data_IF_947207686915
#
_entry.id   IF_947207686915
#
_cell.length_a   1.000
_cell.length_b   1.000
_cell.length_c   1.000
_cell.angle_alpha   90.00
_cell.angle_beta   90.00
_cell.angle_gamma   90.00
#
_symmetry.space_group_name_H-M   'P 1'
#
loop_
_entity.id
_entity.type
_entity.pdbx_description
1 polymer ?
#
# COMPACT_ATOMS: atom_id res chain seq x y z
N UNK A 1 7.37 -13.45 -9.94
CA UNK A 1 6.79 -12.17 -9.11
C UNK A 1 6.53 -11.59 -10.63
N UNK A 2 5.42 -10.26 -10.85
CA UNK A 2 5.47 -9.91 -12.41
C UNK A 2 6.54 -8.95 -12.29
N UNK A 3 6.82 -8.89 -13.62
CA UNK A 3 7.70 -7.34 -13.65
C UNK A 3 7.42 -5.80 -13.76
N UNK A 4 6.19 -5.80 -13.88
CA UNK A 4 5.67 -4.20 -13.53
C UNK A 4 5.74 -4.55 -11.60
N UNK A 5 5.79 -5.39 -10.90
CA UNK A 5 6.55 -5.38 -9.64
C UNK A 5 7.84 -4.89 -9.53
N UNK A 6 8.56 -5.22 -10.13
CA UNK A 6 10.44 -5.29 -10.18
C UNK A 6 10.63 -3.85 -10.48
N UNK A 7 9.34 -3.19 -12.24
CA UNK A 7 9.86 -1.74 -12.07
C UNK A 7 9.51 -0.86 -11.03
N UNK A 8 8.32 -1.22 -10.35
CA UNK A 8 8.18 -0.74 -9.10
C UNK A 8 8.97 -0.22 -8.16
N UNK A 9 9.23 -1.35 -7.64
CA UNK A 9 10.43 -1.51 -6.53
C UNK A 9 11.73 -0.87 -6.80
N UNK A 10 12.24 -0.73 -8.23
CA UNK A 10 13.16 -0.33 -8.73
C UNK A 10 13.03 1.23 -8.79
N UNK A 11 12.20 1.85 -9.05
CA UNK A 11 11.76 2.82 -9.47
C UNK A 11 11.63 3.79 -8.36
N UNK A 12 11.06 3.07 -6.89
CA UNK A 12 11.30 3.78 -5.86
C UNK A 12 12.38 3.75 -5.26
N UNK A 13 13.61 2.60 -5.33
CA UNK A 13 14.84 2.42 -4.66
C UNK A 13 15.04 1.75 -3.76
N UNK A 14 14.22 0.37 -3.77
CA UNK A 14 14.32 -0.88 -3.28
C UNK A 14 15.67 -1.66 -3.61
N UNK A 15 16.73 -1.86 -2.72
CA UNK A 15 17.14 -2.43 -3.05
C UNK A 15 17.61 -4.01 -4.14
N UNK A 16 18.58 -4.75 -4.63
CA UNK A 16 18.29 -6.10 -4.82
C UNK A 16 18.19 -7.20 -3.61
N UNK A 17 18.70 -7.24 -2.75
CA UNK A 17 18.76 -7.83 -1.36
C UNK A 17 16.77 -7.65 -0.86
N UNK A 18 16.51 -6.52 -0.84
CA UNK A 18 15.15 -6.30 -0.44
C UNK A 18 14.35 -6.81 -1.73
N UNK A 19 14.16 -6.89 -3.29
CA UNK A 19 13.50 -7.23 -3.54
C UNK A 19 13.17 -8.72 -3.38
N UNK A 20 14.57 -9.66 -3.77
CA UNK A 20 14.61 -11.07 -3.14
C UNK A 20 13.60 -11.06 -2.00
N UNK A 21 13.67 -10.20 -0.95
CA UNK A 21 12.82 -11.02 0.29
C UNK A 21 11.72 -10.44 -0.25
N UNK A 22 10.67 -9.17 -1.14
CA UNK A 22 9.31 -9.09 -1.89
C UNK A 22 9.12 -10.54 -2.45
N UNK A 23 9.85 -11.03 -3.02
CA UNK A 23 9.68 -11.98 -4.05
C UNK A 23 9.40 -13.18 -2.93
N UNK A 24 10.05 -13.77 -1.84
CA UNK A 24 10.03 -14.59 -1.35
C UNK A 24 8.81 -14.59 -0.38
N UNK A 25 8.29 -13.10 0.22
CA UNK A 25 7.07 -13.18 0.86
C UNK A 25 5.54 -12.94 -0.15
N UNK A 26 6.07 -12.92 -1.51
CA UNK A 26 4.82 -13.08 -2.43
C UNK A 26 4.62 -14.51 -2.53
N UNK A 27 6.05 -15.34 -2.71
CA UNK A 27 5.65 -16.80 -2.94
C UNK A 27 4.94 -17.39 -1.60
N UNK A 28 5.80 -16.89 -0.52
CA UNK A 28 4.73 -17.39 0.76
C UNK A 28 3.25 -16.57 0.59
N UNK A 29 2.73 -15.88 0.26
CA UNK A 29 1.21 -15.44 0.15
C UNK A 29 0.67 -16.27 -0.82
N UNK A 30 0.97 -16.36 -2.10
CA UNK A 30 1.03 -18.00 -2.84
C UNK A 30 0.26 -19.17 -2.70
N UNK A 31 1.23 -19.42 -1.60
CA UNK A 31 1.15 -20.56 -1.19
C UNK A 31 0.20 -20.79 0.06
N UNK A 32 0.01 -19.66 0.70
CA UNK A 32 -0.50 -19.50 1.81
C UNK A 32 -2.36 -19.63 1.58
N UNK A 33 -2.22 -18.69 0.52
CA UNK A 33 -3.97 -18.26 -0.05
C UNK A 33 -3.82 -19.20 -1.52
N UNK A 34 -4.18 -20.25 -1.70
CA UNK A 34 -4.06 -21.08 -2.29
C UNK A 34 -4.10 -20.35 -3.92
N UNK A 35 -2.58 -20.10 -4.58
CA UNK A 35 -2.26 -19.27 -5.23
C UNK A 35 -3.18 -18.18 -5.92
N UNK A 36 -4.06 -17.54 -4.78
CA UNK A 36 -4.21 -16.04 -5.06
C UNK A 36 -4.08 -15.13 -6.25
N UNK A 37 -4.79 -14.74 -6.89
CA UNK A 37 -4.06 -13.63 -8.01
C UNK A 37 -3.68 -12.32 -6.91
N UNK A 38 -2.90 -11.88 -7.56
CA UNK A 38 -2.35 -10.34 -6.74
C UNK A 38 -2.28 -9.36 -7.81
N UNK A 39 -3.02 -8.49 -7.97
CA UNK A 39 -3.32 -7.21 -9.06
C UNK A 39 -2.23 -6.34 -8.97
N UNK A 40 -2.30 -6.07 -7.56
CA UNK A 40 -0.82 -4.92 -7.23
C UNK A 40 -0.04 -5.02 -6.37
N UNK A 41 1.01 -4.67 -6.14
CA UNK A 41 2.05 -4.58 -4.91
C UNK A 41 2.09 -3.22 -4.09
N UNK A 42 2.25 -2.92 -3.09
CA UNK A 42 3.29 -1.37 -2.87
C UNK A 42 3.63 -1.65 -1.36
N UNK A 43 4.65 -0.86 -1.61
CA UNK A 43 5.62 -0.72 0.26
C UNK A 43 5.55 0.68 0.56
N UNK A 44 4.86 0.84 2.02
CA UNK A 44 4.74 1.95 2.81
C UNK A 44 5.83 2.38 3.05
N UNK A 45 6.19 3.90 3.24
CA UNK A 45 7.96 4.08 3.67
C UNK A 45 7.41 5.51 4.53
N UNK A 46 8.27 5.77 5.19
CA UNK A 46 8.42 7.36 5.93
C UNK A 46 9.73 7.66 5.92
N UNK A 47 10.07 8.77 5.73
CA UNK A 47 11.46 9.61 6.06
C UNK A 47 11.37 9.91 7.33
N UNK A 48 12.52 9.34 7.88
CA UNK A 48 12.89 9.79 9.45
C UNK A 48 14.82 10.11 9.68
N UNK A 49 14.64 11.31 10.08
CA UNK A 49 16.37 11.64 10.10
C UNK A 49 17.01 12.20 8.64
N UNK A 50 16.26 12.35 7.51
CA UNK A 50 16.45 12.19 6.02
C UNK A 50 16.44 11.17 5.19
N UNK A 51 16.21 9.91 6.25
CA UNK A 51 16.04 8.40 5.79
C UNK A 51 14.98 8.13 5.36
N UNK A 52 15.30 6.71 4.08
CA UNK A 52 13.71 6.06 4.06
C UNK A 52 14.01 5.27 4.85
N UNK A 53 12.39 4.76 5.73
CA UNK A 53 12.47 3.51 6.23
C UNK A 53 10.90 2.81 5.74
N UNK A 54 11.32 1.83 5.26
CA UNK A 54 10.56 1.20 4.67
C UNK A 54 9.57 0.42 6.00
N UNK A 55 8.56 0.38 5.69
CA UNK A 55 7.36 -0.31 6.48
C UNK A 55 6.76 -1.47 6.68
N UNK A 56 5.80 -1.22 5.50
CA UNK A 56 4.93 -2.30 5.47
C UNK A 56 5.31 -3.01 3.87
N UNK A 57 5.02 -4.33 3.28
CA UNK A 57 4.91 -5.10 2.02
C UNK A 57 3.15 -5.13 2.37
N UNK A 58 2.86 -4.52 1.08
CA UNK A 58 1.17 -4.66 0.93
C UNK A 58 0.79 -5.29 -0.52
N UNK A 59 -0.41 -6.28 -0.68
CA UNK A 59 -0.58 -6.94 -1.26
C UNK A 59 -2.07 -6.88 -2.03
N UNK A 60 -2.08 -6.17 -2.73
CA UNK A 60 -3.48 -6.13 -3.42
C UNK A 60 -4.27 -7.01 -4.54
N UNK A 61 -6.00 -7.17 -4.44
CA UNK A 61 -6.84 -7.36 -5.41
C UNK A 61 -7.63 -7.22 -5.23
N UNK A 62 -8.66 -7.28 -6.10
CA UNK A 62 -10.48 -6.49 -6.09
C UNK A 62 -11.38 -6.85 -4.88
N UNK A 63 -10.85 -8.33 -4.33
CA UNK A 63 -10.96 -8.62 -2.99
C UNK A 63 -10.81 -8.33 -1.84
N UNK A 64 -9.70 -8.28 -1.58
CA UNK A 64 -9.06 -8.40 -0.65
C UNK A 64 -7.61 -7.20 -0.99
N UNK A 65 -7.45 -7.31 0.65
CA UNK A 65 -5.86 -6.41 0.70
C UNK A 65 -5.03 -7.41 1.69
N UNK A 66 -3.50 -7.73 1.70
CA UNK A 66 -2.66 -8.48 2.53
C UNK A 66 -1.49 -7.10 2.78
N UNK A 67 -1.35 -7.05 4.41
CA UNK A 67 -0.37 -6.27 4.79
C UNK A 67 0.62 -7.71 5.15
N UNK A 68 1.76 -7.21 5.40
CA UNK A 68 2.95 -8.07 5.96
C UNK A 68 4.11 -6.38 6.45
N UNK A 69 3.73 -6.22 7.59
CA UNK A 69 4.63 -5.56 8.93
C UNK A 69 5.84 -5.80 8.57
N UNK A 70 6.50 -4.80 9.18
CA UNK A 70 8.02 -4.96 9.38
C UNK A 70 8.94 -6.35 8.07
N UNK A 71 8.40 -6.34 6.84
CA UNK A 71 8.74 -7.09 5.89
C UNK A 71 10.34 -7.25 5.85
N UNK A 72 11.24 -6.41 6.24
CA UNK A 72 12.85 -6.48 6.03
C UNK A 72 12.88 -7.10 7.30
N UNK A 73 12.25 -7.37 8.27
CA UNK A 73 12.80 -8.01 9.29
C UNK A 73 12.68 -9.38 9.36
N UNK A 74 13.35 -10.08 10.27
CA UNK A 74 13.19 -11.83 10.68
C UNK A 74 12.15 -12.42 11.09
N UNK A 75 11.22 -11.07 11.29
CA UNK A 75 9.40 -11.74 12.36
C UNK A 75 8.41 -11.08 10.90
N UNK A 76 7.88 -11.89 10.44
CA UNK A 76 7.00 -11.63 9.28
C UNK A 76 5.46 -11.14 10.17
N UNK A 77 4.56 -10.57 10.11
CA UNK A 77 3.47 -10.38 10.71
C UNK A 77 2.72 -9.74 9.53
N UNK A 78 1.96 -10.62 9.07
CA UNK A 78 0.59 -10.58 8.19
C UNK A 78 -0.92 -10.22 8.72
N UNK A 79 -0.97 -8.95 8.04
CA UNK A 79 -3.03 -9.08 7.98
C UNK A 79 -3.81 -9.04 6.97
N UNK A 80 -4.61 -9.40 7.02
CA UNK A 80 -6.39 -9.70 6.05
C UNK A 80 -7.04 -9.16 6.42
N UNK A 81 -7.45 -8.30 5.00
CA UNK A 81 -8.80 -8.12 5.28
C UNK A 81 -9.20 -7.95 3.68
N UNK A 82 -10.86 -8.09 3.79
CA UNK A 82 -11.79 -8.30 2.79
C UNK A 82 -11.91 -7.13 2.20
N UNK A 83 -12.52 -6.66 1.02
CA UNK A 83 -12.70 -5.28 0.59
C UNK A 83 -13.89 -5.30 0.02
N UNK A 84 -14.71 -6.19 0.50
CA UNK A 84 -16.19 -6.96 -0.15
C UNK A 84 -17.36 -5.69 0.42
N UNK A 85 -16.78 -4.98 1.88
CA UNK A 85 -17.32 -3.65 2.15
C UNK A 85 -17.25 -2.47 1.67
N UNK A 86 -18.49 -1.95 1.76
CA UNK A 86 -18.27 -0.44 1.72
C UNK A 86 -17.23 0.45 2.34
N UNK A 87 -16.48 1.24 1.78
CA UNK A 87 -15.62 1.82 2.37
C UNK A 87 -16.52 3.10 3.44
N UNK A 88 -16.48 3.35 4.70
CA UNK A 88 -17.21 4.66 4.80
C UNK A 88 -16.64 5.76 5.96
N UNK A 89 -14.94 5.49 5.31
CA UNK A 89 -14.01 6.37 5.21
C UNK A 89 -12.72 6.53 5.21
N UNK A 90 -12.59 7.60 4.22
CA UNK A 90 -11.02 7.52 3.74
C UNK A 90 -10.60 9.46 3.63
N UNK A 91 -9.09 9.30 4.42
CA UNK A 91 -9.17 10.34 4.47
C UNK A 91 -7.09 10.42 4.34
N UNK A 92 -6.83 11.30 3.18
CA UNK A 92 -5.71 11.96 2.92
C UNK A 92 -5.61 13.21 4.00
N UNK A 93 -3.78 13.04 4.13
CA UNK A 93 -3.14 13.74 5.15
C UNK A 93 -1.62 14.08 3.87
N UNK A 94 -1.44 15.21 3.32
CA UNK A 94 -0.28 15.64 2.48
C UNK A 94 0.61 17.02 2.61
N UNK A 95 1.75 16.83 3.04
CA UNK A 95 2.18 17.83 2.53
C UNK A 95 3.61 17.69 1.43
N UNK A 96 3.65 19.21 0.94
CA UNK A 96 5.02 19.05 0.35
C UNK A 96 4.46 18.64 -0.97
N UNK A 97 3.28 18.32 -1.35
CA UNK A 97 2.94 16.95 -2.43
C UNK A 97 1.60 17.97 -2.88
N UNK A 98 1.79 17.97 -4.33
CA UNK A 98 0.15 18.34 -4.82
C UNK A 98 -0.04 17.13 -5.67
N UNK A 99 -1.58 16.64 -6.04
CA UNK A 99 -1.28 15.59 -6.39
C UNK A 99 -1.63 15.11 -7.84
N UNK A 100 -1.64 16.59 -8.68
CA UNK A 100 -1.33 16.46 -10.30
C UNK A 100 -0.11 16.96 -10.60
N UNK A 101 0.98 16.82 -9.94
CA UNK A 101 2.37 16.88 -10.06
C UNK A 101 3.21 15.99 -9.93
N UNK A 102 4.50 15.91 -10.25
CA UNK A 102 5.79 15.14 -9.44
C UNK A 102 5.62 15.22 -8.05
N UNK A 103 5.96 14.45 -7.28
CA UNK A 103 6.66 14.54 -5.99
C UNK A 103 7.89 15.00 -6.32
N UNK A 104 8.78 16.20 -5.22
CA UNK A 104 9.43 16.32 -4.31
C UNK A 104 10.24 15.27 -3.40
N UNK A 105 11.35 15.10 -3.73
CA UNK A 105 11.70 14.13 -1.91
C UNK A 105 11.23 14.84 -0.85
N UNK A 106 11.10 15.41 -0.40
CA UNK A 106 9.70 16.13 0.97
C UNK A 106 8.66 16.01 0.74
N UNK A 107 8.13 15.32 -0.63
CA UNK A 107 6.71 15.04 -0.06
C UNK A 107 6.07 14.06 0.34
N UNK A 108 5.36 14.22 0.91
CA UNK A 108 4.74 12.81 2.09
C UNK A 108 2.77 12.85 1.71
N UNK A 109 2.54 11.78 1.77
CA UNK A 109 1.31 11.03 1.74
C UNK A 109 1.19 10.21 2.84
N UNK A 110 -0.37 10.20 3.44
CA UNK A 110 -0.53 9.61 4.54
C UNK A 110 -2.51 9.17 4.27
N UNK A 111 -2.58 8.06 3.79
CA UNK A 111 -4.16 7.93 3.61
C UNK A 111 -4.78 6.96 4.49
N UNK A 112 -5.44 7.55 5.42
CA UNK A 112 -6.14 6.36 6.02
C UNK A 112 -7.45 5.87 5.92
N UNK A 113 -7.94 4.90 5.88
CA UNK A 113 -8.80 3.66 5.18
C UNK A 113 -9.43 3.06 6.62
N UNK A 114 -10.95 3.35 6.88
CA UNK A 114 -11.46 2.49 7.96
C UNK A 114 -12.55 0.96 6.80
N UNK A 115 -11.87 -0.29 6.98
CA UNK A 115 -12.64 -0.85 6.54
C UNK A 115 -13.16 -1.90 7.46
N UNK A 116 -14.07 -3.00 6.66
CA UNK A 116 -15.11 -4.13 7.79
C UNK A 116 -15.90 -3.46 8.59
N UNK A 117 -16.40 -2.37 7.86
CA UNK A 117 -17.34 -1.21 8.73
C UNK A 117 -16.61 -0.69 9.94
N UNK A 118 -15.60 -0.05 9.89
CA UNK A 118 -14.55 0.69 10.83
C UNK A 118 -14.12 -0.63 11.60
N UNK A 119 -14.22 -1.91 11.91
CA UNK A 119 -13.14 -3.22 12.45
C UNK A 119 -11.72 -2.92 12.34
N UNK A 120 -11.12 -2.83 10.83
CA UNK A 120 -9.68 -2.46 10.53
C UNK A 120 -9.43 -1.09 10.15
N UNK A 121 -8.41 -0.60 10.26
CA UNK A 121 -8.28 0.59 9.23
C UNK A 121 -6.12 -0.13 8.19
N UNK A 122 -6.52 0.70 7.13
CA UNK A 122 -5.11 1.11 6.33
C UNK A 122 -4.97 1.92 6.01
N UNK A 123 -3.35 2.35 6.96
CA UNK A 123 -3.03 3.26 6.36
C UNK A 123 -1.20 3.34 5.52
N UNK A 124 -1.92 3.62 4.56
CA UNK A 124 -1.29 3.93 2.96
C UNK A 124 -0.04 5.10 3.53
N UNK A 125 0.92 5.00 3.58
CA UNK A 125 1.59 5.90 3.97
C UNK A 125 3.40 6.15 2.92
N UNK A 126 3.72 7.23 2.16
CA UNK A 126 4.63 7.11 1.47
C UNK A 126 5.56 8.83 1.41
N UNK A 127 6.72 8.77 0.87
CA UNK A 127 7.50 10.03 0.67
C UNK A 127 8.03 9.80 -0.57
N UNK A 128 7.87 11.00 -0.91
CA UNK A 128 9.32 11.14 -2.43
C UNK A 128 8.60 10.53 -3.81
N UNK A 129 9.14 10.12 -4.30
CA UNK A 129 8.57 8.86 -5.04
C UNK A 129 7.44 8.39 -5.14
N UNK A 130 7.04 7.37 -4.27
CA UNK A 130 6.51 6.87 -3.93
C UNK A 130 5.04 7.06 -3.66
N UNK A 131 4.82 8.59 -3.37
CA UNK A 131 3.80 8.74 -3.83
C UNK A 131 2.50 8.76 -4.50
N UNK A 132 2.79 8.82 -5.93
CA UNK A 132 2.01 8.58 -6.42
C UNK A 132 1.05 7.41 -6.75
N UNK A 133 2.03 6.42 -6.31
CA UNK A 133 1.85 4.59 -6.31
C UNK A 133 0.70 4.77 -4.97
N UNK A 134 0.85 5.41 -3.74
CA UNK A 134 0.05 5.39 -2.97
C UNK A 134 -1.20 5.93 -3.29
N UNK A 135 -0.98 7.33 -3.62
CA UNK A 135 -2.19 7.78 -4.44
C UNK A 135 -3.25 6.65 -5.55
N UNK A 136 -2.54 6.04 -6.19
CA UNK A 136 -2.98 5.15 -7.35
C UNK A 136 -3.69 3.93 -6.67
N UNK A 137 -2.92 3.55 -6.07
CA UNK A 137 -3.42 2.17 -4.62
C UNK A 137 -4.67 2.63 -4.21
N UNK A 138 -4.35 3.87 -3.13
CA UNK A 138 -5.45 3.86 -2.70
C UNK A 138 -7.08 4.33 -3.29
N UNK A 139 -6.59 5.39 -5.13
CA UNK A 139 -8.03 5.55 -5.72
C UNK A 139 -8.40 4.24 -6.24
N UNK A 140 -7.49 3.33 -6.41
CA UNK A 140 -7.94 2.02 -7.28
C UNK A 140 -8.71 0.94 -6.37
N UNK A 141 -8.36 0.57 -4.85
CA UNK A 141 -8.57 -0.26 -4.35
C UNK A 141 -9.77 0.29 -3.46
N UNK A 142 -10.05 1.69 -2.98
CA UNK A 142 -10.05 1.88 -1.93
C UNK A 142 -11.40 3.26 -2.33
N UNK A 143 -11.04 3.99 -2.88
CA UNK A 143 -12.12 5.41 -3.58
C UNK A 143 -13.18 5.12 -4.24
N UNK A 144 -12.67 3.81 -4.93
CA UNK A 144 -13.79 3.59 -5.88
C UNK A 144 -14.92 2.93 -5.18
N UNK A 145 -14.81 2.14 -4.07
CA UNK A 145 -15.60 1.59 -3.10
C UNK A 145 -16.22 2.60 -2.10
N UNK A 146 -16.30 3.89 -1.68
CA UNK A 146 -16.83 4.65 -0.94
C UNK A 146 -18.02 4.56 -1.03
N UNK A 147 -18.61 4.44 -0.03
CA UNK A 147 -20.48 5.08 0.33
C UNK A 147 -20.86 6.32 0.14
N UNK A 148 -21.18 6.73 -1.36
CA UNK A 148 -21.50 7.97 -1.56
C UNK A 148 -23.03 8.42 -0.67
N UNK A 149 -23.74 7.58 -0.72
CA UNK A 149 -25.01 7.62 0.08
C UNK A 149 -24.81 7.90 1.23
N UNK A 150 -23.68 8.18 2.27
CA UNK A 150 -23.58 8.50 3.72
C UNK A 150 -23.15 10.25 3.64
N UNK A 151 -22.97 10.46 1.93
CA UNK A 151 -23.34 12.36 1.97
C UNK A 151 -24.22 12.40 1.01
N UNK A 152 -25.24 12.22 0.55
CA UNK A 152 -26.01 12.59 -0.21
C UNK A 152 -27.36 12.85 1.01
N UNK A 153 -28.03 13.95 1.15
CA UNK A 153 -29.15 14.52 2.20
C UNK A 153 -30.14 13.94 1.01
#
# INVERSE_FOLDING_TARGET
MKEEFYTYLKNIGISDVAQTKVEEIYNEILFLYNNINIDDILITNVTNDGHVEWQSLWFFNEDLVIECKNFLSQQADYDIASLNNKIIYYNIKKGNYNLNDAPRQNSYINITILINNGHSSCNLMATGANCPYVKHISQKYFLKKIDTSLYSE
#
